data_IF_273280970383
#
_entry.id   IF_273280970383
#
_cell.length_a   1.000
_cell.length_b   1.000
_cell.length_c   1.000
_cell.angle_alpha   90.00
_cell.angle_beta   90.00
_cell.angle_gamma   90.00
#
_symmetry.space_group_name_H-M   'P 1'
#
loop_
_entity.id
_entity.type
_entity.pdbx_description
1 polymer ?
#
# COMPACT_ATOMS: atom_id res chain seq x y z
N UNK A 1 -75.39 22.83 -3.75
CA UNK A 1 -74.01 22.42 -5.11
C UNK A 1 -72.68 22.28 -4.54
N UNK A 2 -72.47 20.72 -4.73
CA UNK A 2 -71.36 19.79 -3.97
C UNK A 2 -69.74 21.12 -4.99
N UNK A 3 -70.22 21.65 -5.79
CA UNK A 3 -68.79 22.49 -6.24
C UNK A 3 -68.36 23.13 -5.10
N UNK A 4 -69.11 23.61 -4.39
CA UNK A 4 -68.29 24.90 -3.27
C UNK A 4 -67.08 24.18 -2.42
N UNK A 5 -67.41 22.62 -2.06
CA UNK A 5 -66.13 21.70 -1.42
C UNK A 5 -65.14 21.96 -2.45
N UNK A 6 -65.51 21.82 -3.71
CA UNK A 6 -64.25 21.67 -4.59
C UNK A 6 -63.51 22.92 -4.84
N UNK A 7 -64.12 23.84 -4.46
CA UNK A 7 -63.19 25.39 -4.35
C UNK A 7 -62.06 25.48 -3.47
N UNK A 8 -63.19 25.11 -2.52
CA UNK A 8 -62.37 25.30 -1.05
C UNK A 8 -61.39 24.26 -0.56
N UNK A 9 -61.60 23.13 -1.15
CA UNK A 9 -60.54 22.06 -0.99
C UNK A 9 -59.60 21.98 -1.95
N UNK A 10 -59.77 23.50 -3.07
CA UNK A 10 -57.83 23.56 -3.79
C UNK A 10 -57.45 25.12 -3.28
N UNK A 11 -58.04 25.74 -2.71
CA UNK A 11 -57.68 26.60 -1.54
C UNK A 11 -56.72 26.19 -0.68
N UNK A 12 -57.11 25.11 0.38
CA UNK A 12 -56.55 24.54 1.36
C UNK A 12 -55.40 23.78 0.63
N UNK A 13 -55.97 22.99 -0.39
CA UNK A 13 -54.10 21.86 -0.93
C UNK A 13 -53.16 23.08 -1.31
N UNK A 14 -53.46 24.31 -1.73
CA UNK A 14 -52.84 25.20 -2.73
C UNK A 14 -51.70 25.97 -1.34
N UNK A 15 -52.25 26.29 -0.06
CA UNK A 15 -52.09 26.61 0.71
C UNK A 15 -50.52 25.64 1.97
N UNK A 16 -51.48 24.49 1.79
CA UNK A 16 -50.57 23.19 2.85
C UNK A 16 -49.81 23.00 1.72
N UNK A 17 -49.86 23.04 -0.25
CA UNK A 17 -48.88 22.75 -1.01
C UNK A 17 -47.58 24.07 -0.90
N UNK A 18 -48.07 24.97 -0.47
CA UNK A 18 -46.81 26.32 -0.84
C UNK A 18 -45.68 25.72 0.74
N UNK A 19 -46.68 25.34 1.87
CA UNK A 19 -46.16 25.24 2.93
C UNK A 19 -45.32 24.26 3.14
N UNK A 20 -45.26 22.98 2.55
CA UNK A 20 -44.62 22.16 2.57
C UNK A 20 -43.34 22.29 1.16
N UNK A 21 -43.88 23.25 0.34
CA UNK A 21 -42.87 23.41 -0.88
C UNK A 21 -41.28 24.11 -0.48
N UNK A 22 -42.23 25.06 0.39
CA UNK A 22 -41.04 26.22 1.12
C UNK A 22 -39.99 25.49 2.22
N UNK A 23 -41.00 24.90 3.10
CA UNK A 23 -40.06 23.64 3.93
C UNK A 23 -38.90 22.90 3.16
N UNK A 24 -39.19 22.23 2.13
CA UNK A 24 -38.79 21.23 1.22
C UNK A 24 -37.45 21.95 0.41
N UNK A 25 -37.07 23.34 0.82
CA UNK A 25 -36.46 23.80 -0.51
C UNK A 25 -35.05 24.01 -0.03
N UNK A 26 -34.54 23.33 1.35
CA UNK A 26 -32.98 23.80 1.66
C UNK A 26 -32.30 22.39 1.51
N UNK A 27 -32.94 21.58 -0.07
CA UNK A 27 -32.49 20.18 -0.05
C UNK A 27 -31.07 20.85 -0.38
N UNK A 28 -31.02 21.45 -1.53
CA UNK A 28 -29.89 22.38 -2.52
C UNK A 28 -28.65 23.07 -1.28
N UNK A 29 -29.14 23.33 -0.72
CA UNK A 29 -27.91 23.66 0.47
C UNK A 29 -27.37 22.45 1.38
N UNK A 30 -28.14 21.30 1.51
CA UNK A 30 -27.43 20.34 2.13
C UNK A 30 -26.54 18.93 0.94
N UNK A 31 -27.01 19.78 -0.01
CA UNK A 31 -26.41 18.57 -1.25
C UNK A 31 -25.02 19.57 -1.57
N UNK A 32 -25.29 20.69 -1.51
CA UNK A 32 -23.91 21.38 -1.34
C UNK A 32 -22.71 20.96 -0.44
N UNK A 33 -23.16 21.33 0.85
CA UNK A 33 -22.43 20.61 2.44
C UNK A 33 -22.24 19.39 2.41
N UNK A 34 -22.74 18.22 1.69
CA UNK A 34 -22.62 17.07 1.53
C UNK A 34 -21.39 16.65 0.44
N UNK A 35 -21.19 17.85 -0.57
CA UNK A 35 -19.61 17.64 -1.58
C UNK A 35 -18.72 18.33 -0.96
N UNK A 36 -18.58 19.26 -0.65
CA UNK A 36 -18.16 19.98 0.48
C UNK A 36 -16.95 19.12 1.30
N UNK A 37 -18.20 18.40 2.13
CA UNK A 37 -17.62 17.71 3.00
C UNK A 37 -16.77 16.39 2.67
N UNK A 38 -17.39 16.13 1.41
CA UNK A 38 -16.36 14.89 0.89
C UNK A 38 -15.16 15.51 0.40
N UNK A 39 -15.03 17.05 -0.31
CA UNK A 39 -13.99 17.48 -1.12
C UNK A 39 -12.99 17.52 0.28
N UNK A 40 -13.56 18.15 1.40
CA UNK A 40 -12.38 18.34 2.93
C UNK A 40 -12.12 17.02 3.34
N UNK A 41 -12.60 15.77 3.08
CA UNK A 41 -12.01 14.71 3.62
C UNK A 41 -11.24 14.28 2.55
N UNK A 42 -11.45 14.56 1.54
CA UNK A 42 -10.36 13.77 0.65
C UNK A 42 -9.05 14.79 0.89
N UNK A 43 -9.25 16.01 1.08
CA UNK A 43 -7.92 17.04 1.00
C UNK A 43 -7.30 16.63 2.42
N UNK A 44 -8.03 16.13 3.17
CA UNK A 44 -6.99 15.72 4.26
C UNK A 44 -6.18 14.36 4.05
N UNK A 45 -7.23 13.25 3.52
CA UNK A 45 -6.99 12.16 3.32
C UNK A 45 -5.44 11.89 2.57
N UNK A 46 -5.38 13.16 1.61
CA UNK A 46 -4.30 12.98 0.37
C UNK A 46 -3.24 13.46 1.60
N UNK A 47 -3.48 14.64 2.03
CA UNK A 47 -2.73 15.60 3.12
C UNK A 47 -2.39 14.36 4.27
N UNK A 48 -2.75 13.78 4.94
CA UNK A 48 -1.97 12.74 5.95
C UNK A 48 -1.47 11.26 4.51
N UNK A 49 -1.33 11.30 3.77
CA UNK A 49 -0.88 10.56 2.61
C UNK A 49 0.67 11.04 2.21
N UNK A 50 0.60 12.28 2.27
CA UNK A 50 1.51 13.21 2.21
C UNK A 50 2.83 13.59 3.21
N UNK A 51 2.05 13.75 4.42
CA UNK A 51 2.61 14.06 5.60
C UNK A 51 3.17 12.20 6.07
N UNK A 52 2.60 11.12 5.92
CA UNK A 52 2.87 10.24 6.38
C UNK A 52 4.41 9.60 4.97
N UNK A 53 4.55 10.05 3.63
CA UNK A 53 5.10 9.64 2.64
C UNK A 53 6.54 10.52 3.17
N UNK A 54 6.72 11.77 3.94
CA UNK A 54 7.49 12.20 3.98
C UNK A 54 8.17 12.43 4.98
N UNK A 55 7.22 11.88 6.22
CA UNK A 55 7.86 10.97 7.48
C UNK A 55 8.77 9.84 7.35
N UNK A 56 8.35 8.53 5.96
CA UNK A 56 8.94 7.59 5.82
C UNK A 56 10.14 8.07 5.25
N UNK A 57 10.26 9.00 4.36
CA UNK A 57 11.26 9.29 3.26
C UNK A 57 12.54 9.78 4.25
N UNK A 58 12.45 10.42 5.11
CA UNK A 58 13.12 11.43 6.35
C UNK A 58 13.89 9.84 7.42
N UNK A 59 12.87 9.06 7.31
CA UNK A 59 13.26 8.14 8.47
C UNK A 59 13.95 6.50 7.50
N UNK A 60 13.77 7.01 6.44
CA UNK A 60 14.80 6.32 5.06
C UNK A 60 15.94 6.91 4.87
N UNK A 61 16.21 7.58 5.36
CA UNK A 61 17.58 8.79 5.35
C UNK A 61 18.36 8.73 6.50
N UNK A 62 17.55 8.52 8.04
CA UNK A 62 17.74 8.68 9.16
C UNK A 62 18.51 6.92 8.79
N UNK A 63 17.81 5.95 8.70
CA UNK A 63 18.17 4.32 8.27
C UNK A 63 19.57 4.07 7.69
N UNK A 64 19.47 5.10 6.83
CA UNK A 64 21.04 4.90 6.13
C UNK A 64 21.73 5.33 6.68
N UNK A 65 21.65 6.57 7.32
CA UNK A 65 22.65 7.11 8.36
C UNK A 65 23.29 5.87 9.28
N UNK A 66 22.31 5.31 10.33
CA UNK A 66 22.11 4.74 11.24
C UNK A 66 23.09 3.38 10.46
N UNK A 67 22.90 2.32 9.15
CA UNK A 67 23.59 1.84 8.48
C UNK A 67 24.94 2.14 8.63
N UNK A 68 25.24 3.32 7.90
CA UNK A 68 26.37 3.80 7.87
C UNK A 68 27.24 3.84 8.96
N UNK A 69 26.57 4.32 10.42
CA UNK A 69 27.32 3.86 11.44
C UNK A 69 27.78 2.82 12.31
N UNK A 70 26.45 2.21 11.86
CA UNK A 70 26.58 0.65 12.73
C UNK A 70 27.60 -0.12 11.64
N UNK A 71 28.06 0.08 10.82
CA UNK A 71 29.22 -0.71 9.56
C UNK A 71 30.38 0.04 10.24
N UNK A 72 30.48 1.71 11.01
CA UNK A 72 31.57 2.01 10.40
C UNK A 72 32.21 1.63 12.36
N UNK A 73 30.93 1.68 13.26
CA UNK A 73 31.25 0.82 14.69
C UNK A 73 32.09 -0.33 14.28
N UNK A 74 30.89 -1.16 13.73
CA UNK A 74 32.17 -2.86 13.19
C UNK A 74 33.01 -3.18 12.82
N UNK A 75 33.87 -1.54 12.00
CA UNK A 75 34.96 -1.33 11.19
C UNK A 75 36.07 -1.03 12.80
N UNK A 76 35.72 -0.11 13.79
CA UNK A 76 36.42 0.22 14.38
C UNK A 76 36.64 -1.38 15.59
N UNK A 77 35.49 -1.52 16.03
CA UNK A 77 35.70 -2.51 16.72
C UNK A 77 36.39 -4.26 16.67
N UNK A 78 36.36 -4.35 14.62
CA UNK A 78 37.04 -5.44 14.04
C UNK A 78 38.43 -4.69 14.00
N UNK A 79 39.28 -3.35 13.78
CA UNK A 79 40.42 -3.36 13.69
C UNK A 79 41.33 -2.68 15.49
N UNK A 80 40.15 -2.20 16.30
CA UNK A 80 40.49 -2.22 17.87
C UNK A 80 40.75 -3.74 18.01
N UNK A 81 40.26 -4.71 17.72
CA UNK A 81 40.62 -6.18 18.32
C UNK A 81 41.70 -6.74 17.77
N UNK A 82 41.80 -6.39 16.92
CA UNK A 82 43.26 -7.01 15.98
C UNK A 82 44.31 -6.24 16.55
N UNK A 83 44.35 -4.77 16.83
CA UNK A 83 45.46 -4.21 17.13
C UNK A 83 45.54 -4.52 18.90
N UNK A 84 44.36 -5.09 19.67
CA UNK A 84 44.73 -5.42 21.02
C UNK A 84 44.95 -6.63 21.58
N UNK A 85 44.45 -7.75 20.83
CA UNK A 85 44.43 -9.30 20.37
C UNK A 85 45.78 -9.67 19.21
N UNK A 86 47.03 -9.08 18.72
CA UNK A 86 47.25 -9.35 18.11
C UNK A 86 47.67 -10.89 17.31
N UNK A 87 47.90 -11.69 18.68
CA UNK A 87 47.85 -13.51 18.56
C UNK A 87 46.58 -14.19 18.85
N UNK A 88 45.47 -13.47 18.68
CA UNK A 88 43.90 -14.09 18.98
C UNK A 88 43.68 -14.86 17.17
N UNK A 89 42.97 -16.12 17.62
CA UNK A 89 42.91 -16.79 16.04
C UNK A 89 41.78 -16.24 15.89
N UNK A 90 41.88 -15.61 14.08
CA UNK A 90 40.32 -15.45 13.62
C UNK A 90 39.39 -16.24 13.64
N UNK A 91 39.27 -17.37 14.02
CA UNK A 91 38.07 -18.02 14.65
C UNK A 91 37.61 -17.47 16.41
N UNK A 92 38.22 -17.09 16.69
CA UNK A 92 38.07 -16.56 18.38
C UNK A 92 37.91 -15.04 18.47
N UNK A 93 37.68 -14.09 17.34
CA UNK A 93 37.47 -13.40 17.11
C UNK A 93 36.22 -12.81 16.34
N UNK A 94 34.60 -12.02 17.11
CA UNK A 94 33.66 -12.37 16.71
C UNK A 94 33.91 -11.06 15.33
N UNK A 95 34.57 -9.97 15.48
CA UNK A 95 34.54 -9.22 14.50
C UNK A 95 35.55 -9.71 13.70
N UNK A 96 36.43 -10.76 13.16
CA UNK A 96 36.98 -11.24 12.33
C UNK A 96 36.50 -11.33 10.91
N UNK A 97 35.05 -11.89 10.54
CA UNK A 97 34.41 -12.50 9.96
C UNK A 97 34.21 -11.26 8.61
N UNK A 98 34.11 -9.88 8.92
CA UNK A 98 34.15 -8.88 7.78
C UNK A 98 34.93 -8.47 7.66
N UNK A 99 36.51 -8.32 8.46
CA UNK A 99 37.76 -7.89 7.43
C UNK A 99 38.40 -8.97 7.00
N UNK A 100 37.85 -10.43 6.73
CA UNK A 100 38.05 -11.55 5.70
C UNK A 100 37.46 -10.82 4.60
N UNK A 101 36.04 -10.66 4.68
CA UNK A 101 35.37 -10.47 3.57
C UNK A 101 35.72 -8.89 3.19
N UNK A 102 36.18 -7.43 3.73
CA UNK A 102 36.92 -7.21 3.08
C UNK A 102 37.86 -7.08 2.13
N UNK A 103 39.12 -8.11 2.60
CA UNK A 103 40.16 -7.98 1.80
C UNK A 103 39.98 -8.99 0.72
N UNK A 104 39.12 -10.73 0.65
CA UNK A 104 38.54 -10.62 -0.38
C UNK A 104 37.86 -10.04 -1.41
N UNK A 105 36.89 -8.81 -1.22
CA UNK A 105 36.51 -7.98 -1.93
C UNK A 105 37.39 -7.40 -2.45
N UNK A 106 38.34 -6.84 -2.29
CA UNK A 106 39.81 -6.09 -3.02
C UNK A 106 40.34 -7.07 -3.47
N UNK A 107 40.53 -8.38 -3.53
CA UNK A 107 40.90 -9.06 -4.84
C UNK A 107 40.42 -9.75 -5.17
N UNK A 108 39.28 -9.45 -4.82
CA UNK A 108 37.33 -10.46 -6.36
C UNK A 108 37.08 -9.22 -6.82
N UNK A 109 37.63 -8.10 -7.02
CA UNK A 109 37.33 -7.11 -7.90
C UNK A 109 37.71 -7.52 -9.38
N UNK A 110 38.61 -8.28 -9.96
CA UNK A 110 39.21 -8.72 -10.98
C UNK A 110 38.39 -10.14 -11.89
N UNK A 111 37.57 -10.61 -11.26
CA UNK A 111 36.76 -11.83 -11.68
C UNK A 111 35.14 -11.89 -10.98
N UNK A 112 34.61 -11.23 -11.21
CA UNK A 112 32.77 -11.94 -10.90
C UNK A 112 31.95 -10.78 -10.89
N UNK A 113 31.70 -10.09 -12.28
CA UNK A 113 30.45 -9.57 -12.78
C UNK A 113 29.57 -10.67 -13.85
N UNK A 114 28.92 -11.18 -13.20
CA UNK A 114 27.63 -12.37 -12.96
C UNK A 114 26.69 -12.15 -12.00
N UNK A 115 25.27 -11.65 -12.78
CA UNK A 115 23.91 -11.25 -12.35
C UNK A 115 23.41 -12.44 -12.43
N UNK A 116 22.76 -12.51 -11.33
CA UNK A 116 21.97 -13.45 -10.91
C UNK A 116 20.76 -13.59 -11.86
N UNK A 117 21.24 -15.09 -12.70
CA UNK A 117 19.73 -15.44 -13.91
C UNK A 117 18.58 -15.98 -13.24
N UNK A 118 17.85 -15.56 -12.44
CA UNK A 118 16.13 -16.05 -12.06
C UNK A 118 15.19 -15.30 -12.40
N UNK A 119 15.11 -14.60 -13.37
CA UNK A 119 14.26 -13.99 -14.26
C UNK A 119 13.55 -14.84 -15.58
N UNK A 120 13.57 -15.91 -15.36
CA UNK A 120 13.30 -16.56 -16.73
C UNK A 120 13.01 -17.92 -16.37
N UNK A 121 12.18 -18.87 -15.27
CA UNK A 121 11.53 -19.66 -15.93
C UNK A 121 10.15 -19.79 -15.41
N UNK A 122 9.26 -19.76 -16.35
CA UNK A 122 7.98 -20.57 -16.00
C UNK A 122 7.13 -20.25 -15.08
N UNK A 123 6.36 -18.89 -15.26
CA UNK A 123 5.08 -18.71 -14.40
C UNK A 123 4.36 -19.89 -13.36
N UNK A 124 5.03 -19.45 -12.19
CA UNK A 124 4.34 -20.58 -10.64
C UNK A 124 2.95 -19.41 -11.11
N UNK A 125 1.74 -19.49 -12.01
CA UNK A 125 0.92 -19.27 -11.62
C UNK A 125 0.07 -20.89 -11.35
N UNK A 126 -0.39 -21.00 -9.96
CA UNK A 126 -0.57 -21.94 -9.46
C UNK A 126 -2.44 -21.99 -10.27
N UNK A 127 -2.58 -21.97 -11.05
CA UNK A 127 -4.21 -22.33 -12.00
C UNK A 127 -3.72 -22.77 -13.35
N UNK A 128 -3.97 -24.23 -12.69
CA UNK A 128 -3.82 -25.36 -14.22
C UNK A 128 -5.10 -25.21 -14.54
N UNK A 129 -5.43 -24.22 -16.04
CA UNK A 129 -7.06 -24.35 -16.20
C UNK A 129 -6.98 -25.46 -16.62
N UNK A 130 -8.31 -26.07 -16.12
CA UNK A 130 -8.55 -27.49 -16.07
C UNK A 130 -9.61 -27.24 -17.70
N UNK A 131 -9.18 -28.02 -18.25
CA UNK A 131 -9.73 -27.86 -20.15
C UNK A 131 -11.57 -28.51 -19.77
N UNK A 132 -12.10 -27.59 -19.79
CA UNK A 132 -13.91 -28.48 -19.59
C UNK A 132 -13.85 -29.26 -20.68
N UNK A 133 -14.12 -30.83 -20.48
CA UNK A 133 -15.27 -31.02 -21.62
C UNK A 133 -16.43 -30.94 -21.93
N UNK A 134 -16.72 -30.58 -22.66
CA UNK A 134 -18.35 -30.12 -23.24
C UNK A 134 -18.67 -31.81 -23.60
N UNK A 135 -19.54 -32.48 -22.96
CA UNK A 135 -20.25 -33.40 -22.94
C UNK A 135 -21.63 -32.83 -24.01
N UNK A 136 -21.74 -33.41 -25.64
CA UNK A 136 -22.84 -33.40 -26.15
C UNK A 136 -24.13 -33.92 -25.64
N UNK A 137 -25.01 -33.21 -25.86
CA UNK A 137 -25.87 -33.65 -25.62
C UNK A 137 -26.76 -34.76 -25.77
N UNK A 138 -26.53 -35.86 -26.01
CA UNK A 138 -27.46 -37.26 -26.03
C UNK A 138 -27.04 -38.29 -25.00
N UNK A 139 -25.94 -37.96 -24.09
CA UNK A 139 -25.70 -39.08 -23.21
C UNK A 139 -26.57 -38.90 -22.11
N UNK A 140 -26.81 -37.80 -21.25
CA UNK A 140 -27.52 -37.45 -20.24
C UNK A 140 -28.90 -38.19 -20.12
N UNK A 141 -29.78 -38.99 -20.62
CA UNK A 141 -30.47 -39.47 -20.70
C UNK A 141 -30.41 -40.88 -20.53
N UNK A 142 -29.01 -41.80 -20.22
CA UNK A 142 -29.34 -43.37 -19.80
C UNK A 142 -28.46 -43.43 -18.51
N UNK A 143 -28.42 -42.07 -17.66
CA UNK A 143 -28.19 -42.78 -16.69
C UNK A 143 -29.07 -42.13 -15.48
N UNK A 144 -30.17 -42.77 -15.46
CA UNK A 144 -30.87 -42.53 -14.49
C UNK A 144 -31.76 -44.28 -14.11
#
# INVERSE_FOLDING_TARGET
MPWIYAIVGLFVGIIIGVIISRVTTPQYQKQKEIQKELETSKFELEQQRQDLNDHFSESAQILDNIGKEYRKLYEHMANTSNELLPNLPAQDNPFAERLEAREASSEAKSSSNEAPKDYANGATGMLKEEQKEILKAPEAIKAT
#
